data_IF_323950501907
#
_entry.id   IF_323950501907
#
_cell.length_a   1.000
_cell.length_b   1.000
_cell.length_c   1.000
_cell.angle_alpha   90.00
_cell.angle_beta   90.00
_cell.angle_gamma   90.00
#
_symmetry.space_group_name_H-M   'P 1'
#
loop_
_entity.id
_entity.type
_entity.pdbx_description
1 polymer ?
#
# COMPACT_ATOMS: atom_id res chain seq x y z
N UNK A 1 -0.96 23.54 34.92
CA UNK A 1 -1.34 24.04 33.57
C UNK A 1 -0.14 23.58 32.87
N UNK A 2 -1.19 23.27 31.51
CA UNK A 2 -0.41 22.41 30.53
C UNK A 2 -1.26 23.41 29.19
N UNK A 3 -0.84 24.36 28.52
CA UNK A 3 -1.46 24.93 27.20
C UNK A 3 -1.49 24.59 26.47
N UNK A 4 -2.01 23.95 25.59
CA UNK A 4 -1.84 22.88 24.43
C UNK A 4 -2.42 23.70 22.96
N UNK A 5 -1.24 24.23 22.47
CA UNK A 5 -1.22 25.40 21.36
C UNK A 5 -1.65 24.57 20.32
N UNK A 6 -2.53 24.55 19.54
CA UNK A 6 -3.20 24.10 18.33
C UNK A 6 -2.13 23.64 17.38
N UNK A 7 -2.03 22.46 17.62
CA UNK A 7 -1.49 21.13 16.50
C UNK A 7 -1.11 21.68 15.00
N UNK A 8 0.13 21.77 14.43
CA UNK A 8 0.08 22.25 13.39
C UNK A 8 -0.19 21.36 11.91
N UNK A 9 -1.14 21.30 11.76
CA UNK A 9 -1.73 19.86 10.50
C UNK A 9 -0.19 19.91 9.94
N UNK A 10 0.13 18.90 9.59
CA UNK A 10 1.26 18.63 8.72
C UNK A 10 0.67 18.61 7.27
N UNK A 11 1.74 19.74 6.26
CA UNK A 11 1.30 19.72 4.87
C UNK A 11 1.51 18.59 4.06
N UNK A 12 0.67 18.13 3.64
CA UNK A 12 0.93 16.90 2.48
C UNK A 12 2.02 16.99 1.99
N UNK A 13 2.71 15.91 1.67
CA UNK A 13 3.88 16.09 0.75
C UNK A 13 3.39 15.70 -0.87
N UNK A 14 4.04 16.28 -1.90
CA UNK A 14 3.64 16.64 -2.72
C UNK A 14 3.14 14.89 -3.62
N UNK A 15 2.33 14.49 -4.03
CA UNK A 15 2.24 13.43 -4.75
C UNK A 15 3.05 12.82 -5.80
N UNK A 16 3.86 11.92 -5.78
CA UNK A 16 4.63 11.25 -6.72
C UNK A 16 3.86 11.21 -8.14
N UNK A 17 5.25 11.35 -8.90
CA UNK A 17 5.50 11.54 -10.47
C UNK A 17 4.71 10.03 -10.90
N UNK A 18 3.60 9.60 -11.88
CA UNK A 18 3.66 7.99 -12.69
C UNK A 18 4.95 8.00 -13.08
N UNK A 19 5.50 6.94 -12.36
CA UNK A 19 6.95 6.05 -13.16
C UNK A 19 6.31 5.40 -14.18
N UNK A 20 7.07 6.05 -15.72
CA UNK A 20 5.69 5.24 -16.92
C UNK A 20 7.22 3.59 -16.98
N UNK A 21 6.36 2.61 -16.74
CA UNK A 21 6.97 1.42 -17.57
C UNK A 21 7.16 0.71 -18.51
N UNK A 22 8.83 0.53 -18.96
CA UNK A 22 9.26 0.00 -19.87
C UNK A 22 8.73 -1.18 -20.31
N UNK A 23 8.28 -1.93 -21.28
CA UNK A 23 8.10 -2.88 -21.89
C UNK A 23 9.39 -3.67 -21.49
N UNK A 24 10.54 -3.36 -21.69
CA UNK A 24 11.87 -4.16 -21.30
C UNK A 24 12.07 -4.16 -19.79
N UNK A 25 11.14 -3.51 -18.93
CA UNK A 25 11.03 -3.48 -17.14
C UNK A 25 10.03 -4.84 -17.08
N UNK A 26 8.97 -4.83 -18.34
CA UNK A 26 8.33 -5.93 -18.12
C UNK A 26 8.56 -6.86 -18.47
N UNK A 27 9.47 -7.47 -19.52
CA UNK A 27 10.28 -8.42 -19.32
C UNK A 27 11.06 -9.14 -18.94
N UNK A 28 12.04 -8.35 -17.65
CA UNK A 28 12.83 -8.07 -16.85
C UNK A 28 12.30 -8.31 -15.57
N UNK A 29 10.96 -7.81 -15.05
CA UNK A 29 10.28 -7.62 -13.77
C UNK A 29 8.43 -8.51 -13.75
N UNK A 30 7.92 -8.13 -14.83
CA UNK A 30 6.94 -8.84 -15.41
C UNK A 30 6.50 -10.30 -15.59
N UNK A 31 6.87 -11.13 -14.26
CA UNK A 31 6.51 -12.59 -13.92
C UNK A 31 5.24 -12.10 -14.12
N UNK A 32 4.18 -12.23 -15.42
CA UNK A 32 2.92 -12.34 -15.35
C UNK A 32 2.02 -13.68 -13.88
N UNK A 33 2.77 -14.67 -14.06
CA UNK A 33 2.69 -15.82 -12.88
C UNK A 33 2.66 -15.68 -11.64
N UNK A 34 3.83 -14.54 -10.96
CA UNK A 34 3.81 -14.24 -10.07
C UNK A 34 3.11 -12.77 -9.47
N UNK A 35 2.80 -12.01 -10.69
CA UNK A 35 2.24 -10.67 -10.50
C UNK A 35 0.53 -11.51 -10.13
N UNK A 36 -0.37 -12.27 -10.96
CA UNK A 36 -1.33 -13.15 -10.32
C UNK A 36 -1.51 -14.02 -9.27
N UNK A 37 -0.44 -14.38 -8.78
CA UNK A 37 -0.03 -14.63 -7.39
C UNK A 37 -0.30 -13.92 -6.48
N UNK A 38 0.83 -12.70 -6.30
CA UNK A 38 0.66 -11.71 -5.57
C UNK A 38 -0.64 -11.15 -5.62
N UNK A 39 -1.39 -10.74 -6.79
CA UNK A 39 -2.37 -10.20 -6.54
C UNK A 39 -4.07 -10.80 -6.31
N UNK A 40 -3.67 -12.35 -5.50
CA UNK A 40 -4.30 -13.53 -5.05
C UNK A 40 -4.01 -13.04 -3.92
N UNK A 41 -5.31 -12.46 -3.38
CA UNK A 41 -5.68 -11.73 -1.67
C UNK A 41 -5.76 -13.03 -1.03
N UNK A 42 -5.32 -14.07 -1.37
CA UNK A 42 -6.13 -15.52 -0.20
C UNK A 42 -5.33 -14.93 0.87
N UNK A 43 -4.06 -14.75 0.99
CA UNK A 43 -3.32 -14.18 2.47
C UNK A 43 -4.29 -13.37 2.92
N UNK A 44 -4.76 -12.52 2.45
CA UNK A 44 -5.81 -11.32 2.68
C UNK A 44 -6.96 -12.03 3.92
N UNK A 45 -7.36 -13.23 3.26
CA UNK A 45 -8.91 -13.96 3.43
C UNK A 45 -8.52 -14.52 4.41
N UNK A 46 -7.02 -15.47 4.94
CA UNK A 46 -7.34 -16.29 5.59
C UNK A 46 -6.18 -16.12 6.41
N UNK A 47 -6.44 -14.67 6.53
CA UNK A 47 -6.01 -13.82 7.84
C UNK A 47 -7.04 -13.11 8.53
N UNK A 48 -7.89 -14.25 8.85
CA UNK A 48 -9.26 -13.75 9.28
C UNK A 48 -8.62 -12.90 11.16
N UNK A 49 -9.06 -11.38 10.68
CA UNK A 49 -8.73 -10.68 11.86
C UNK A 49 -9.34 -11.15 12.73
N UNK A 50 -8.47 -11.08 14.22
CA UNK A 50 -9.69 -11.44 15.43
C UNK A 50 -10.38 -10.98 15.40
N UNK A 51 -11.80 -11.37 15.37
CA UNK A 51 -13.30 -10.93 15.60
C UNK A 51 -13.60 -11.05 17.36
N UNK A 52 -13.45 -9.69 17.56
CA UNK A 52 -13.56 -9.24 18.78
C UNK A 52 -14.88 -9.60 19.38
N UNK A 53 -15.22 -11.06 20.06
CA UNK A 53 -16.47 -11.54 21.06
C UNK A 53 -16.70 -10.60 21.47
N UNK A 54 -18.16 -10.46 21.19
CA UNK A 54 -19.02 -9.12 22.01
C UNK A 54 -18.83 -9.25 23.53
#
# INVERSE_FOLDING_TARGET
>A
MADMDPDPRPTAAPKPQPVHVSPEDLERFGDEDLMRRASNDDWLRDEAPPHHNP
#
